data_IF_461679102997
#
_entry.id   IF_461679102997
#
_cell.length_a   1.000
_cell.length_b   1.000
_cell.length_c   1.000
_cell.angle_alpha   90.00
_cell.angle_beta   90.00
_cell.angle_gamma   90.00
#
_symmetry.space_group_name_H-M   'P 1'
#
loop_
_entity.id
_entity.type
_entity.pdbx_description
1 polymer ?
#
# COMPACT_ATOMS: atom_id res chain seq x y z
N UNK A 1 50.85 -44.13 -15.19
CA UNK A 1 50.50 -43.46 -14.54
C UNK A 1 50.74 -43.13 -13.48
N UNK A 2 51.02 -44.52 -12.51
CA UNK A 2 51.23 -44.55 -10.81
C UNK A 2 52.88 -44.11 -11.26
N UNK A 3 53.73 -43.76 -12.04
CA UNK A 3 55.29 -43.31 -11.50
C UNK A 3 54.59 -41.67 -11.63
N UNK A 4 54.14 -40.89 -12.08
CA UNK A 4 54.26 -39.68 -11.94
C UNK A 4 53.85 -38.72 -11.03
N UNK A 5 53.25 -39.40 -10.10
CA UNK A 5 52.41 -38.70 -8.92
C UNK A 5 53.30 -38.66 -7.87
N UNK A 6 54.48 -39.56 -7.73
CA UNK A 6 55.39 -39.86 -6.75
C UNK A 6 56.51 -38.54 -6.83
N UNK A 7 56.60 -38.68 -7.85
CA UNK A 7 57.72 -37.75 -8.40
C UNK A 7 57.06 -36.05 -7.72
N UNK A 8 56.08 -35.45 -7.84
CA UNK A 8 55.51 -34.31 -7.09
C UNK A 8 55.46 -34.00 -5.91
N UNK A 9 54.91 -35.16 -5.23
CA UNK A 9 54.84 -35.27 -4.06
C UNK A 9 56.08 -34.64 -3.33
N UNK A 10 57.32 -35.59 -3.36
CA UNK A 10 58.57 -35.52 -3.22
C UNK A 10 59.14 -33.91 -3.21
N UNK A 11 59.26 -33.32 -4.57
CA UNK A 11 59.14 -31.85 -4.96
C UNK A 11 58.33 -30.97 -3.83
N UNK A 12 57.27 -31.53 -3.56
CA UNK A 12 56.67 -30.51 -2.96
C UNK A 12 57.12 -30.51 -1.40
N UNK A 13 57.04 -31.65 -0.69
CA UNK A 13 58.35 -31.36 0.40
C UNK A 13 59.48 -30.68 0.57
N UNK A 14 59.92 -30.54 -0.24
CA UNK A 14 61.43 -29.90 -0.25
C UNK A 14 61.52 -28.33 -0.27
N UNK A 15 60.48 -27.50 -0.28
CA UNK A 15 59.69 -26.75 -0.54
C UNK A 15 60.00 -25.73 0.98
N UNK A 16 60.58 -24.80 0.99
CA UNK A 16 60.88 -23.70 2.27
C UNK A 16 59.41 -23.75 3.31
N UNK A 17 59.73 -23.87 4.39
CA UNK A 17 57.90 -23.30 5.37
C UNK A 17 57.27 -22.18 4.99
N UNK A 18 58.01 -21.57 4.35
CA UNK A 18 57.01 -20.31 3.58
C UNK A 18 56.55 -20.06 2.36
N UNK A 19 57.11 -20.95 1.36
CA UNK A 19 56.12 -21.33 0.43
C UNK A 19 54.97 -21.98 0.38
N UNK A 20 54.72 -23.27 1.39
CA UNK A 20 54.06 -24.12 1.51
C UNK A 20 52.92 -23.48 1.93
N UNK A 21 53.14 -22.60 3.01
CA UNK A 21 52.12 -21.57 3.09
C UNK A 21 51.16 -20.90 2.78
N UNK A 22 52.15 -20.13 1.76
CA UNK A 22 51.30 -19.32 0.51
C UNK A 22 50.37 -20.56 -0.61
N UNK A 23 51.00 -21.23 -0.86
CA UNK A 23 49.87 -22.46 -1.62
C UNK A 23 48.95 -22.90 -0.96
N UNK A 24 48.88 -22.84 0.34
CA UNK A 24 47.62 -23.62 1.04
C UNK A 24 47.11 -22.57 1.07
N UNK A 25 47.29 -21.49 1.40
CA UNK A 25 45.98 -20.34 1.46
C UNK A 25 45.64 -19.94 -0.02
N UNK A 26 46.18 -20.55 -0.51
CA UNK A 26 45.02 -20.40 -2.40
C UNK A 26 44.62 -21.88 -2.35
N UNK A 27 44.74 -22.74 -2.25
CA UNK A 27 43.47 -23.84 -2.23
C UNK A 27 42.35 -23.85 -1.07
N UNK A 28 42.61 -23.26 -0.28
CA UNK A 28 41.60 -23.20 0.78
C UNK A 28 40.98 -22.05 0.69
N UNK A 29 41.01 -21.41 -0.64
CA UNK A 29 40.38 -20.12 -0.94
C UNK A 29 39.25 -20.30 -2.02
N UNK A 30 38.88 -21.54 -2.22
CA UNK A 30 38.07 -21.77 -3.61
C UNK A 30 37.60 -23.38 -3.27
N UNK A 31 37.11 -23.18 -1.80
CA UNK A 31 35.94 -24.60 -1.46
C UNK A 31 35.41 -24.60 -0.43
N UNK A 32 34.63 -23.24 0.23
CA UNK A 32 33.88 -23.00 0.94
C UNK A 32 33.07 -22.17 0.15
N UNK A 33 31.91 -23.45 -0.54
CA UNK A 33 30.54 -22.94 -1.16
C UNK A 33 29.69 -24.25 -0.84
N UNK A 34 29.13 -23.94 -0.02
CA UNK A 34 27.89 -25.00 0.67
C UNK A 34 28.73 -25.42 2.13
N UNK A 35 28.44 -24.90 3.38
CA UNK A 35 27.19 -25.40 4.24
C UNK A 35 27.69 -24.64 5.55
N UNK A 36 26.95 -23.46 5.74
CA UNK A 36 26.62 -23.63 7.21
C UNK A 36 25.82 -21.80 7.11
N UNK A 37 24.21 -22.21 6.87
CA UNK A 37 23.16 -21.25 7.17
C UNK A 37 23.21 -21.61 8.58
N UNK A 38 23.29 -20.12 9.68
CA UNK A 38 23.03 -19.84 10.89
C UNK A 38 23.84 -18.67 11.11
N UNK A 39 24.12 -17.65 10.39
CA UNK A 39 24.28 -16.10 10.90
C UNK A 39 22.96 -16.01 11.54
N UNK A 40 23.00 -15.27 12.39
CA UNK A 40 21.65 -14.47 13.34
C UNK A 40 21.54 -13.50 12.14
N UNK A 41 20.44 -12.85 11.90
CA UNK A 41 19.80 -12.29 10.64
C UNK A 41 19.40 -11.49 12.10
N UNK A 42 20.63 -10.45 12.53
CA UNK A 42 20.05 -8.87 13.41
C UNK A 42 19.26 -8.69 11.98
N UNK A 43 18.41 -8.27 12.31
CA UNK A 43 17.10 -7.01 11.42
C UNK A 43 17.57 -6.04 11.26
N UNK A 44 18.99 -5.78 10.63
CA UNK A 44 19.23 -4.43 9.83
C UNK A 44 17.88 -3.87 9.17
N UNK A 45 16.88 -2.96 9.95
CA UNK A 45 16.28 -2.61 8.83
C UNK A 45 16.89 -2.07 7.99
N UNK A 46 16.74 -2.48 6.11
CA UNK A 46 17.19 -1.73 5.07
C UNK A 46 16.75 -0.31 5.09
N UNK A 47 17.15 0.55 5.69
CA UNK A 47 16.89 2.09 5.28
C UNK A 47 16.20 2.22 4.11
N UNK A 48 15.05 2.41 3.45
CA UNK A 48 14.19 2.09 2.15
C UNK A 48 15.25 3.20 1.18
N UNK A 49 15.87 2.95 0.15
CA UNK A 49 16.16 4.17 -0.50
C UNK A 49 15.43 5.12 -1.58
N UNK A 50 14.87 6.33 -1.72
CA UNK A 50 13.98 6.75 -2.02
C UNK A 50 14.83 7.73 -3.42
N UNK A 51 14.20 8.58 -4.20
CA UNK A 51 14.35 9.93 -5.12
C UNK A 51 13.73 10.84 -4.70
N UNK A 52 14.49 11.73 -4.56
CA UNK A 52 14.12 13.13 -4.69
C UNK A 52 12.89 13.40 -6.37
N UNK A 53 12.03 13.93 -5.55
CA UNK A 53 10.58 14.35 -7.34
C UNK A 53 11.42 15.36 -7.85
N UNK A 54 12.13 16.47 -8.13
CA UNK A 54 12.20 17.39 -8.59
C UNK A 54 13.70 17.74 -8.30
N UNK A 55 14.12 18.77 -8.82
CA UNK A 55 15.55 19.54 -8.20
C UNK A 55 14.97 20.74 -7.49
N UNK A 56 15.93 20.76 -6.87
CA UNK A 56 15.71 22.17 -5.59
C UNK A 56 15.25 23.41 -6.41
N UNK A 57 15.94 24.06 -7.27
CA UNK A 57 16.03 24.77 -7.97
C UNK A 57 14.16 25.31 -8.47
N UNK A 58 13.85 23.48 -8.73
CA UNK A 58 12.62 24.12 -9.49
C UNK A 58 11.33 24.08 -8.55
N UNK A 59 11.60 23.25 -7.19
CA UNK A 59 10.90 23.89 -6.43
C UNK A 59 10.65 25.13 -5.45
N UNK A 60 11.52 25.99 -5.92
CA UNK A 60 11.56 27.35 -5.50
C UNK A 60 10.34 28.20 -6.77
N UNK A 61 9.02 28.74 -5.65
CA UNK A 61 8.14 29.46 -6.04
C UNK A 61 6.81 28.19 -6.61
N UNK A 62 7.11 27.32 -6.01
CA UNK A 62 6.01 26.23 -5.83
C UNK A 62 5.54 26.56 -4.63
N UNK A 63 4.12 25.87 -3.98
CA UNK A 63 3.47 25.85 -3.09
C UNK A 63 3.85 24.76 -2.05
N UNK A 64 4.34 25.27 -0.64
CA UNK A 64 5.11 24.40 -0.43
C UNK A 64 3.98 23.01 -0.12
N UNK A 65 3.28 22.68 -0.29
CA UNK A 65 2.19 21.58 0.02
C UNK A 65 2.01 20.83 -1.05
N UNK A 66 1.99 21.31 -2.18
CA UNK A 66 2.36 20.39 -3.42
C UNK A 66 3.79 20.35 -3.01
N UNK A 67 4.84 20.42 -2.56
CA UNK A 67 6.40 19.78 -2.70
C UNK A 67 6.56 19.05 -1.17
N UNK A 68 5.60 19.12 -0.58
CA UNK A 68 5.64 18.55 0.97
C UNK A 68 5.10 17.16 0.01
N UNK A 69 3.72 16.70 -0.79
CA UNK A 69 3.33 16.05 -1.05
C UNK A 69 3.92 15.13 -2.13
N UNK A 70 4.84 15.82 -2.80
CA UNK A 70 5.77 15.15 -4.26
C UNK A 70 6.55 14.32 -3.57
N UNK A 71 6.97 15.24 -1.97
CA UNK A 71 8.04 14.12 -1.29
C UNK A 71 7.81 12.88 -0.40
N UNK A 72 6.35 13.19 -0.10
CA UNK A 72 5.88 12.17 0.43
C UNK A 72 5.64 11.15 -0.12
N UNK A 73 5.03 11.20 -1.74
CA UNK A 73 4.59 10.06 -2.43
C UNK A 73 5.90 9.58 -3.22
N UNK A 74 7.42 10.41 -3.14
CA UNK A 74 8.31 9.56 -3.58
C UNK A 74 8.95 8.59 -2.45
N UNK A 75 8.34 9.14 -1.27
CA UNK A 75 8.44 7.72 -0.16
C UNK A 75 9.35 8.23 0.96
N UNK A 76 9.51 9.55 0.91
CA UNK A 76 10.48 10.21 2.14
C UNK A 76 8.88 10.60 3.59
N UNK A 77 9.81 9.90 4.55
CA UNK A 77 8.82 9.76 6.18
C UNK A 77 9.42 10.71 6.98
N UNK A 78 10.50 11.37 6.47
CA UNK A 78 11.15 12.49 7.59
C UNK A 78 10.79 14.24 6.88
N UNK A 79 9.58 15.07 6.57
CA UNK A 79 9.51 15.80 6.08
C UNK A 79 9.11 16.87 7.30
N UNK A 80 9.96 18.07 7.00
CA UNK A 80 9.31 19.55 8.21
C UNK A 80 9.31 20.79 6.91
N UNK A 81 8.45 21.49 7.96
CA UNK A 81 8.41 23.45 7.33
C UNK A 81 9.04 24.19 8.00
N UNK A 82 9.49 25.02 7.30
CA UNK A 82 9.53 26.26 7.84
C UNK A 82 9.18 27.43 7.49
N UNK A 83 8.19 28.54 8.10
CA UNK A 83 7.94 29.56 7.69
C UNK A 83 8.52 30.46 7.82
N UNK A 84 8.67 31.65 6.73
CA UNK A 84 9.30 33.04 7.20
C UNK A 84 7.98 33.60 7.03
N UNK A 85 7.90 34.56 8.00
CA UNK A 85 6.57 35.38 8.46
C UNK A 85 7.07 36.82 7.40
N UNK A 86 7.63 37.23 5.97
CA UNK A 86 7.80 37.97 5.21
C UNK A 86 6.74 38.92 4.41
N UNK A 87 5.42 38.11 4.01
CA UNK A 87 4.48 38.11 3.39
C UNK A 87 4.05 39.97 3.70
N UNK A 88 3.78 40.57 3.21
CA UNK A 88 3.11 42.21 3.11
C UNK A 88 1.83 42.39 1.67
N UNK A 89 0.90 42.22 2.34
CA UNK A 89 -0.81 42.48 1.73
C UNK A 89 0.00 43.28 0.08
N UNK A 90 -0.49 42.97 -1.01
CA UNK A 90 -0.11 43.05 -2.71
C UNK A 90 0.86 43.23 -3.08
N UNK A 91 1.89 42.31 -2.41
CA UNK A 91 3.20 42.32 -3.54
C UNK A 91 3.05 41.13 -4.24
N UNK A 92 3.40 40.51 -5.14
CA UNK A 92 4.02 39.32 -6.16
C UNK A 92 3.75 38.62 -5.66
N UNK A 93 4.62 38.00 -4.09
CA UNK A 93 4.80 37.14 -3.81
C UNK A 93 3.56 36.41 -2.87
N UNK A 94 3.08 34.74 -3.29
CA UNK A 94 2.48 34.09 -2.88
C UNK A 94 1.92 33.54 -1.61
N UNK A 95 1.32 33.66 -0.76
CA UNK A 95 1.05 33.14 0.63
C UNK A 95 1.58 31.60 0.10
N UNK A 96 2.34 30.61 1.18
CA UNK A 96 2.67 29.65 1.06
C UNK A 96 3.99 28.97 -0.13
N UNK A 97 4.59 30.33 -0.50
CA UNK A 97 5.83 29.79 -2.21
C UNK A 97 6.93 29.59 -1.24
N UNK A 98 7.15 28.31 -1.91
CA UNK A 98 8.66 27.66 -1.56
C UNK A 98 9.39 28.90 -2.07
N UNK A 99 10.60 28.86 -1.18
CA UNK A 99 12.03 29.69 -1.19
C UNK A 99 12.91 28.74 -0.95
N UNK A 100 13.22 27.60 -0.77
CA UNK A 100 13.97 26.74 -0.62
C UNK A 100 13.89 25.32 -0.21
N UNK A 101 14.60 24.48 -0.48
CA UNK A 101 13.94 22.79 -0.11
C UNK A 101 15.63 22.23 0.21
N UNK A 102 15.58 21.75 1.19
CA UNK A 102 16.91 21.25 2.16
C UNK A 102 16.48 19.54 2.25
N UNK A 103 17.32 18.36 1.68
CA UNK A 103 17.36 17.10 1.71
C UNK A 103 18.77 16.54 2.39
N UNK A 104 18.59 16.50 3.82
CA UNK A 104 19.90 15.86 4.38
C UNK A 104 20.68 17.39 4.61
N UNK A 105 20.10 18.61 4.66
CA UNK A 105 20.65 19.63 4.44
C UNK A 105 21.62 20.34 3.26
N UNK A 106 21.51 19.18 2.02
CA UNK A 106 21.35 19.80 0.82
C UNK A 106 20.39 20.71 -0.16
N UNK A 107 20.73 21.83 -0.28
CA UNK A 107 20.47 22.06 -1.13
C UNK A 107 20.26 22.56 -2.22
N UNK A 108 21.10 22.19 -2.72
CA UNK A 108 21.19 21.90 -4.50
C UNK A 108 21.16 20.53 -4.81
N UNK A 109 20.79 19.41 -4.29
CA UNK A 109 20.17 18.40 -5.08
C UNK A 109 19.54 18.20 -6.15
N UNK A 110 19.84 17.23 -6.85
CA UNK A 110 18.70 17.20 -8.56
C UNK A 110 17.62 16.31 -8.63
N UNK A 111 17.32 16.51 -9.66
CA UNK A 111 15.90 15.35 -9.71
C UNK A 111 16.26 13.68 -9.73
N UNK A 112 15.83 13.15 -8.83
CA UNK A 112 15.98 11.03 -8.80
C UNK A 112 17.60 11.59 -8.29
N UNK A 113 17.90 12.33 -7.18
CA UNK A 113 18.79 11.59 -5.98
C UNK A 113 18.64 10.76 -5.43
N UNK A 114 19.08 10.00 -4.98
CA UNK A 114 19.24 8.60 -3.82
C UNK A 114 19.37 9.07 -2.82
N UNK A 115 18.48 9.34 -1.81
CA UNK A 115 18.53 9.27 -0.49
C UNK A 115 18.20 8.50 0.29
N UNK A 116 18.35 7.84 1.74
CA UNK A 116 17.37 7.28 2.39
C UNK A 116 15.80 7.99 2.94
N UNK A 117 14.85 6.85 3.34
CA UNK A 117 13.78 7.52 3.49
C UNK A 117 13.51 8.76 4.17
N UNK A 118 13.97 8.28 5.37
CA UNK A 118 14.28 8.80 6.87
C UNK A 118 14.91 10.43 6.75
N UNK A 119 15.75 10.89 5.80
CA UNK A 119 16.63 11.88 5.86
C UNK A 119 15.48 12.89 6.18
N UNK A 120 15.89 13.98 6.58
CA UNK A 120 15.09 15.51 7.01
C UNK A 120 14.99 16.50 5.73
N UNK A 121 13.93 15.93 5.04
CA UNK A 121 13.52 17.40 4.24
C UNK A 121 12.95 18.85 4.81
N UNK A 122 13.69 19.63 4.51
CA UNK A 122 13.14 20.96 5.23
C UNK A 122 12.68 21.94 3.75
N UNK A 123 11.38 22.02 3.83
CA UNK A 123 10.47 22.45 2.55
C UNK A 123 10.71 24.29 3.71
N UNK A 124 11.65 25.15 3.17
CA UNK A 124 10.98 26.34 3.77
C UNK A 124 10.22 27.63 2.77
N UNK A 125 9.70 27.93 3.28
CA UNK A 125 8.29 28.60 2.87
C UNK A 125 7.62 30.30 3.51
N UNK A 126 7.60 31.17 2.31
CA UNK A 126 6.99 32.48 2.56
C UNK A 126 5.29 32.71 2.72
N UNK A 127 5.24 33.08 4.37
CA UNK A 127 3.52 33.46 4.68
C UNK A 127 3.51 34.37 5.07
N UNK A 128 2.25 35.14 5.53
CA UNK A 128 2.02 36.48 6.34
C UNK A 128 1.63 36.01 7.96
N UNK A 129 2.67 36.86 8.36
CA UNK A 129 2.71 36.88 9.79
C UNK A 129 1.44 36.61 10.26
N UNK A 130 1.31 35.51 11.45
CA UNK A 130 0.45 35.07 12.22
C UNK A 130 -0.03 36.43 12.73
N UNK A 131 -1.31 36.71 13.06
CA UNK A 131 -2.72 37.38 13.79
C UNK A 131 -3.01 36.53 15.28
N UNK A 132 -2.32 37.06 15.83
CA UNK A 132 -2.15 36.46 17.18
C UNK A 132 -4.11 36.38 17.55
N UNK A 133 -4.69 37.23 17.33
CA UNK A 133 -6.26 37.36 17.43
C UNK A 133 -6.99 36.50 16.72
N UNK A 134 -6.36 35.97 15.44
CA UNK A 134 -7.42 35.16 14.18
C UNK A 134 -6.99 33.32 14.29
N UNK A 135 -6.08 33.30 15.18
CA UNK A 135 -5.24 31.97 15.59
C UNK A 135 -6.08 30.57 15.85
N UNK A 136 -6.31 29.67 15.31
CA UNK A 136 -6.95 28.78 16.05
C UNK A 136 -5.89 27.37 16.83
N UNK A 137 -5.87 27.06 17.36
CA UNK A 137 -5.62 26.53 18.60
C UNK A 137 -5.94 24.86 18.30
N UNK A 138 -5.40 24.02 18.09
CA UNK A 138 -5.89 22.05 18.14
C UNK A 138 -5.96 21.97 19.55
N UNK A 139 -7.65 21.31 19.80
CA UNK A 139 -7.64 20.34 20.82
C UNK A 139 -7.00 19.01 21.11
N UNK A 140 -6.66 18.59 20.02
CA UNK A 140 -5.92 17.33 19.49
C UNK A 140 -5.37 17.31 18.56
N UNK A 141 -4.10 16.32 18.55
CA UNK A 141 -3.19 15.93 17.28
C UNK A 141 -3.83 14.66 16.56
N UNK A 142 -3.16 14.50 15.63
CA UNK A 142 -3.92 13.97 13.75
C UNK A 142 -4.09 12.61 14.79
N UNK A 143 -3.28 11.94 15.47
CA UNK A 143 -3.42 10.33 16.00
C UNK A 143 -4.43 10.15 17.15
N UNK A 144 -4.74 11.14 17.61
CA UNK A 144 -6.43 11.13 18.47
C UNK A 144 -7.28 11.21 17.05
N UNK A 145 -7.40 11.82 16.13
CA UNK A 145 -8.73 11.97 15.43
C UNK A 145 -8.71 10.46 14.57
N UNK A 146 -7.83 9.87 14.45
CA UNK A 146 -7.69 8.53 13.82
C UNK A 146 -8.89 7.40 14.30
N UNK A 147 -9.65 6.81 13.62
CA UNK A 147 -10.84 6.15 14.23
C UNK A 147 -12.10 6.87 14.41
N UNK A 148 -12.08 8.05 14.40
CA UNK A 148 -13.47 8.99 14.55
C UNK A 148 -14.33 9.17 13.81
N UNK A 149 -15.32 9.60 13.51
CA UNK A 149 -16.49 9.69 12.81
C UNK A 149 -16.15 11.16 11.99
N UNK A 150 -15.77 11.51 11.00
CA UNK A 150 -15.50 12.34 10.23
C UNK A 150 -16.53 13.44 10.22
N UNK A 151 -17.45 13.33 10.03
CA UNK A 151 -18.39 14.51 9.79
C UNK A 151 -18.99 14.88 11.14
N UNK A 152 -18.64 14.36 12.61
CA UNK A 152 -18.40 15.11 13.60
C UNK A 152 -17.10 15.75 13.71
N UNK A 153 -15.98 15.25 13.39
CA UNK A 153 -14.90 16.30 13.26
C UNK A 153 -14.60 17.12 12.40
N UNK A 154 -15.46 17.37 11.58
CA UNK A 154 -15.40 18.14 10.60
C UNK A 154 -16.30 19.46 11.34
N UNK A 155 -16.93 19.23 11.60
CA UNK A 155 -17.57 19.94 12.14
C UNK A 155 -17.32 20.83 13.46
N UNK A 156 -16.23 20.04 13.93
CA UNK A 156 -15.58 20.41 15.44
C UNK A 156 -14.97 21.49 15.06
N UNK A 157 -14.12 20.67 13.60
CA UNK A 157 -13.04 21.93 13.29
C UNK A 157 -13.46 23.45 12.60
N UNK A 158 -14.73 22.85 11.76
CA UNK A 158 -15.43 24.21 11.35
C UNK A 158 -16.01 25.39 12.76
N UNK A 159 -16.11 24.65 13.95
CA UNK A 159 -16.26 25.68 15.06
C UNK A 159 -15.31 25.89 15.90
N UNK A 160 -13.69 25.10 15.79
CA UNK A 160 -12.75 25.92 15.67
C UNK A 160 -12.49 27.33 15.27
N UNK A 161 -13.03 27.30 14.12
CA UNK A 161 -12.70 28.28 12.76
C UNK A 161 -12.03 28.30 11.68
N UNK A 162 -11.75 26.58 11.36
CA UNK A 162 -11.11 26.10 9.91
C UNK A 162 -12.40 26.60 9.29
N UNK A 163 -11.45 27.30 7.93
CA UNK A 163 -12.61 27.67 6.91
C UNK A 163 -11.67 26.83 5.58
N UNK A 164 -10.81 26.37 5.28
CA UNK A 164 -10.62 25.40 4.43
C UNK A 164 -10.23 23.99 5.11
N UNK A 165 -11.30 23.37 4.52
CA UNK A 165 -11.21 21.75 4.93
C UNK A 165 -11.54 21.11 3.43
N UNK A 166 -10.82 19.74 3.47
CA UNK A 166 -10.71 19.00 2.23
C UNK A 166 -10.90 17.97 3.07
N UNK A 167 -11.72 17.29 2.40
CA UNK A 167 -12.64 16.03 2.37
C UNK A 167 -12.16 14.78 1.30
N UNK A 168 -11.63 13.73 1.69
CA UNK A 168 -11.54 12.21 0.52
C UNK A 168 -11.41 11.28 0.73
N UNK A 169 -12.78 10.63 0.33
CA UNK A 169 -13.21 9.32 0.96
C UNK A 169 -11.58 8.30 0.30
N UNK A 170 -11.70 7.37 1.38
CA UNK A 170 -11.15 5.85 0.56
C UNK A 170 -12.03 4.74 0.28
N UNK A 171 -12.67 4.75 -0.53
CA UNK A 171 -13.58 3.58 -0.93
C UNK A 171 -13.24 1.99 -0.73
N UNK A 172 -13.38 1.34 0.82
CA UNK A 172 -13.17 0.02 1.21
C UNK A 172 -14.35 -0.81 1.60
N UNK A 173 -14.16 -2.22 1.24
CA UNK A 173 -14.97 -3.05 1.29
C UNK A 173 -14.82 -4.42 2.02
N UNK A 174 -13.91 -4.01 2.87
CA UNK A 174 -14.08 -4.52 4.11
C UNK A 174 -14.40 -4.44 5.49
N UNK A 175 -15.43 -5.08 5.76
CA UNK A 175 -16.92 -5.10 6.25
C UNK A 175 -16.58 -5.00 8.05
N UNK A 176 -15.31 -5.28 8.25
CA UNK A 176 -14.89 -4.42 10.02
C UNK A 176 -14.44 -3.22 9.85
N UNK A 177 -14.97 -2.35 8.57
CA UNK A 177 -13.90 -1.06 8.20
C UNK A 177 -15.26 -0.38 9.17
N UNK A 178 -15.64 0.89 9.68
CA UNK A 178 -16.45 1.32 10.30
C UNK A 178 -16.97 2.67 8.72
N UNK A 179 -17.77 2.79 8.69
CA UNK A 179 -18.33 3.77 7.92
C UNK A 179 -17.69 5.36 7.87
N UNK A 180 -17.51 6.45 7.77
CA UNK A 180 -17.50 7.78 7.88
C UNK A 180 -16.26 7.89 8.62
N UNK A 181 -15.03 6.33 8.78
CA UNK A 181 -14.03 6.47 9.76
C UNK A 181 -12.59 6.85 9.08
N UNK A 182 -12.19 8.69 10.60
CA UNK A 182 -11.46 8.98 9.93
C UNK A 182 -9.55 8.05 9.80
N UNK A 183 -9.12 8.09 8.84
CA UNK A 183 -7.49 7.37 8.52
C UNK A 183 -6.35 8.05 8.57
N UNK A 184 -6.93 9.25 8.18
CA UNK A 184 -5.59 10.41 7.76
C UNK A 184 -6.47 11.38 8.08
N UNK A 185 -5.66 12.16 9.13
CA UNK A 185 -6.00 14.09 9.07
C UNK A 185 -4.83 14.57 9.30
N UNK A 186 -4.49 15.99 8.92
CA UNK A 186 -3.40 16.86 8.41
C UNK A 186 -3.92 17.88 8.05
N UNK A 187 -2.42 18.88 8.71
CA UNK A 187 -2.72 20.23 8.38
C UNK A 187 -1.85 20.44 7.69
N UNK A 188 -2.18 21.21 6.25
CA UNK A 188 -1.07 21.72 5.40
C UNK A 188 -0.08 20.99 5.25
N UNK A 189 -0.64 19.29 4.81
CA UNK A 189 0.14 18.22 4.61
C UNK A 189 1.11 17.48 5.71
N UNK A 190 0.69 17.83 6.63
CA UNK A 190 1.26 17.33 7.70
C UNK A 190 1.10 17.27 9.29
N UNK A 191 1.19 15.87 9.64
CA UNK A 191 0.77 15.56 11.10
C UNK A 191 0.96 16.71 11.94
N UNK A 192 0.36 16.94 12.56
CA UNK A 192 0.25 18.12 13.78
C UNK A 192 -0.10 17.07 14.94
N UNK A 193 0.44 18.28 16.14
CA UNK A 193 0.61 17.36 17.88
C UNK A 193 -1.06 18.63 18.33
N UNK A 194 -1.16 17.84 19.62
CA UNK A 194 -2.57 19.24 20.34
C UNK A 194 -1.73 20.39 20.70
N UNK A 195 -2.65 21.33 21.20
CA UNK A 195 -2.02 22.72 21.45
C UNK A 195 -1.41 23.49 20.68
N UNK A 196 -1.31 23.01 19.15
CA UNK A 196 -1.04 23.61 17.82
C UNK A 196 -1.75 24.57 17.53
N UNK A 197 -0.72 25.93 16.99
CA UNK A 197 -1.66 27.18 16.20
C UNK A 197 -1.39 27.11 14.77
N UNK A 198 -2.64 27.16 13.90
CA UNK A 198 -2.62 27.47 12.78
C UNK A 198 -3.56 28.65 12.07
N UNK A 199 -3.65 28.89 11.09
CA UNK A 199 -4.14 29.91 10.59
C UNK A 199 -5.67 29.26 10.34
N UNK A 200 -6.79 30.10 10.28
CA UNK A 200 -8.21 29.95 9.78
C UNK A 200 -7.95 29.08 8.59
N UNK A 201 -7.41 29.44 7.19
CA UNK A 201 -6.58 29.79 5.68
C UNK A 201 -6.24 28.06 5.97
N UNK A 202 -5.56 28.13 7.09
CA UNK A 202 -4.42 26.11 7.23
C UNK A 202 -5.39 25.68 6.37
N UNK A 203 -4.75 24.03 5.18
CA UNK A 203 -5.67 23.39 5.11
C UNK A 203 -5.55 22.62 6.08
N UNK A 204 -6.84 21.94 6.31
CA UNK A 204 -7.63 20.93 6.67
C UNK A 204 -7.84 19.40 5.94
N UNK A 205 -6.66 18.70 5.84
CA UNK A 205 -7.12 17.35 4.76
C UNK A 205 -7.70 16.32 5.89
N UNK A 206 -8.95 15.85 5.79
CA UNK A 206 -9.25 14.92 6.25
C UNK A 206 -9.45 13.61 4.98
N UNK A 207 -9.12 12.12 5.48
CA UNK A 207 -9.19 11.04 4.49
C UNK A 207 -9.79 10.05 5.31
N UNK A 208 -10.98 9.80 4.98
CA UNK A 208 -11.59 8.40 5.60
C UNK A 208 -12.48 7.91 5.25
N UNK A 209 -12.57 6.38 5.55
CA UNK A 209 -13.07 5.44 4.81
C UNK A 209 -14.63 5.54 4.39
N UNK A 210 -15.19 5.11 3.58
CA UNK A 210 -16.29 5.14 2.67
C UNK A 210 -16.81 3.78 2.25
N UNK A 211 -17.96 2.96 2.93
CA UNK A 211 -18.20 1.70 2.90
C UNK A 211 -18.47 1.49 1.12
N UNK A 212 -17.76 0.62 0.05
CA UNK A 212 -18.44 0.85 -1.31
C UNK A 212 -19.43 -0.19 -0.80
N UNK A 213 -20.63 0.58 -2.01
CA UNK A 213 -21.86 -0.44 -2.48
C UNK A 213 -21.40 -1.78 -2.65
N UNK A 214 -22.20 -3.09 -2.07
CA UNK A 214 -21.69 -4.12 -2.07
C UNK A 214 -23.14 -4.46 -2.91
N UNK A 215 -23.08 -5.63 -4.28
CA UNK A 215 -24.87 -6.51 -4.66
C UNK A 215 -24.79 -7.37 -4.14
N UNK A 216 -25.58 -7.94 -2.91
CA UNK A 216 -25.94 -9.14 -2.55
C UNK A 216 -27.40 -9.96 -3.34
N UNK A 217 -27.72 -11.32 -2.74
CA UNK A 217 -28.80 -11.99 -3.51
C UNK A 217 -30.15 -11.28 -2.39
N UNK A 218 -29.76 -10.57 -1.55
CA UNK A 218 -31.00 -9.52 -1.03
C UNK A 218 -31.14 -8.35 -1.56
N UNK A 219 -30.14 -7.18 -1.91
CA UNK A 219 -30.35 -6.31 -2.30
C UNK A 219 -30.92 -6.37 -3.79
N UNK A 220 -29.90 -7.15 -4.34
CA UNK A 220 -30.06 -6.83 -6.14
C UNK A 220 -30.67 -8.39 -6.59
N UNK A 221 -31.85 -7.97 -7.35
CA UNK A 221 -32.84 -9.10 -8.06
C UNK A 221 -32.10 -9.31 -9.29
N UNK A 222 -30.87 -8.89 -10.12
CA UNK A 222 -30.20 -9.21 -11.29
C UNK A 222 -29.32 -9.83 -10.75
N UNK A 223 -28.59 -9.85 -9.63
CA UNK A 223 -27.66 -11.14 -8.71
C UNK A 223 -28.75 -12.10 -8.01
N UNK A 224 -29.97 -12.04 -7.69
CA UNK A 224 -30.39 -12.89 -7.42
C UNK A 224 -30.62 -14.25 -8.31
N UNK A 225 -31.25 -13.56 -9.83
CA UNK A 225 -31.94 -14.05 -10.20
C UNK A 225 -30.26 -14.69 -11.50
N UNK A 226 -29.38 -14.33 -11.33
CA UNK A 226 -28.09 -14.82 -11.87
C UNK A 226 -27.37 -16.40 -11.07
N UNK A 227 -27.75 -16.07 -9.69
CA UNK A 227 -27.54 -17.23 -8.92
C UNK A 227 -28.38 -18.53 -8.97
N UNK A 228 -29.74 -18.44 -8.94
CA UNK A 228 -30.73 -19.09 -8.68
C UNK A 228 -31.46 -19.47 -9.44
N UNK A 229 -31.36 -18.68 -10.78
CA UNK A 229 -31.82 -19.28 -11.76
C UNK A 229 -31.37 -20.03 -12.71
N UNK A 230 -32.16 -21.39 -13.54
CA UNK A 230 -31.54 -21.97 -14.22
C UNK A 230 -31.25 -21.82 -15.43
N UNK A 231 -31.55 -20.54 -15.97
CA UNK A 231 -31.34 -19.69 -17.19
C UNK A 231 -29.82 -18.99 -17.02
N UNK A 232 -28.99 -19.33 -17.54
CA UNK A 232 -27.57 -18.82 -18.06
C UNK A 232 -27.69 -17.60 -18.71
N UNK A 233 -28.39 -17.35 -20.12
CA UNK A 233 -28.56 -16.42 -20.69
C UNK A 233 -28.73 -15.01 -19.76
N UNK A 234 -28.75 -14.79 -19.11
CA UNK A 234 -28.97 -13.89 -18.31
C UNK A 234 -27.32 -13.18 -17.99
N UNK A 235 -26.11 -13.84 -18.01
CA UNK A 235 -25.13 -14.07 -17.18
C UNK A 235 -24.16 -12.87 -18.19
N UNK A 236 -24.41 -12.34 -19.84
CA UNK A 236 -23.98 -11.77 -20.38
C UNK A 236 -24.35 -10.54 -20.04
N UNK A 237 -25.20 -10.31 -20.05
CA UNK A 237 -26.23 -9.05 -19.48
C UNK A 237 -25.96 -8.42 -18.32
N UNK A 238 -25.90 -9.46 -17.31
CA UNK A 238 -25.42 -9.25 -16.07
C UNK A 238 -23.80 -8.40 -15.84
N UNK A 239 -22.89 -9.15 -16.40
CA UNK A 239 -21.26 -8.78 -16.55
C UNK A 239 -21.51 -7.59 -17.26
N UNK A 240 -22.18 -7.10 -18.16
CA UNK A 240 -22.02 -5.56 -18.75
C UNK A 240 -22.64 -4.56 -18.03
N UNK A 241 -24.16 -5.09 -17.34
CA UNK A 241 -24.74 -3.99 -16.57
C UNK A 241 -23.63 -3.58 -15.16
N UNK A 242 -23.15 -4.52 -14.37
CA UNK A 242 -22.20 -4.59 -13.40
C UNK A 242 -21.34 -4.43 -13.59
N UNK A 243 -20.49 -4.19 -14.41
CA UNK A 243 -18.87 -4.56 -14.86
C UNK A 243 -18.18 -3.07 -13.69
N UNK A 244 -17.01 -3.58 -13.47
CA UNK A 244 -16.55 -2.91 -11.99
C UNK A 244 -17.20 -2.61 -10.66
N UNK A 245 -18.74 -3.17 -10.96
CA UNK A 245 -19.12 -3.08 -9.39
C UNK A 245 -18.85 -4.79 -8.70
N UNK A 246 -19.26 -4.21 -7.50
CA UNK A 246 -18.89 -4.99 -6.37
C UNK A 246 -20.03 -5.82 -5.91
N UNK A 247 -20.00 -7.40 -6.22
CA UNK A 247 -21.08 -8.85 -5.61
C UNK A 247 -20.40 -9.47 -4.40
N UNK A 248 -21.45 -9.56 -3.51
CA UNK A 248 -21.17 -10.76 -2.52
C UNK A 248 -21.76 -11.76 -2.57
N UNK A 249 -21.42 -13.23 -2.38
CA UNK A 249 -22.17 -14.47 -2.96
C UNK A 249 -21.94 -15.60 -1.63
N UNK A 250 -22.43 -16.63 -1.47
CA UNK A 250 -21.51 -17.57 -0.80
C UNK A 250 -21.33 -18.84 -1.71
N UNK A 251 -19.74 -18.88 -2.18
CA UNK A 251 -19.17 -19.62 -3.32
C UNK A 251 -18.33 -20.95 -2.60
N UNK A 252 -18.50 -21.96 -3.07
CA UNK A 252 -17.36 -22.89 -3.03
C UNK A 252 -15.73 -23.27 -3.92
N UNK A 253 -15.13 -22.83 -3.61
CA UNK A 253 -13.96 -23.26 -4.43
C UNK A 253 -14.02 -24.90 -4.81
N UNK A 254 -14.59 -24.78 -5.91
CA UNK A 254 -14.68 -26.12 -7.18
C UNK A 254 -13.68 -26.70 -7.12
N UNK A 255 -12.75 -25.80 -7.90
CA UNK A 255 -11.84 -26.31 -8.24
C UNK A 255 -10.06 -25.34 -8.34
N UNK A 256 -9.09 -25.98 -8.16
CA UNK A 256 -8.08 -24.66 -7.92
C UNK A 256 -7.13 -25.65 -8.73
N UNK A 257 -6.02 -25.21 -9.78
CA UNK A 257 -5.02 -25.10 -10.36
C UNK A 257 -4.22 -24.38 -10.87
N UNK A 258 -2.91 -24.78 -10.89
CA UNK A 258 -1.59 -23.72 -11.18
C UNK A 258 -1.94 -22.53 -12.38
N UNK A 259 -1.67 -21.63 -12.86
CA UNK A 259 -1.92 -20.90 -13.44
C UNK A 259 -0.84 -20.93 -14.35
N UNK A 260 -1.38 -21.20 -15.55
CA UNK A 260 -0.01 -21.54 -16.70
C UNK A 260 1.09 -22.50 -15.87
N UNK A 261 2.87 -21.99 -15.69
CA UNK A 261 3.51 -22.68 -15.04
C UNK A 261 3.93 -22.22 -13.69
N UNK A 262 3.29 -21.41 -13.49
CA UNK A 262 3.52 -21.10 -11.91
C UNK A 262 3.06 -21.80 -10.56
N UNK A 263 4.46 -21.97 -9.79
CA UNK A 263 4.08 -22.92 -8.65
C UNK A 263 2.75 -22.00 -7.93
N UNK A 264 2.54 -21.14 -7.42
CA UNK A 264 2.12 -20.18 -6.45
C UNK A 264 0.77 -18.89 -7.31
N UNK A 265 0.63 -19.50 -8.07
CA UNK A 265 -0.81 -18.75 -9.06
C UNK A 265 -1.56 -19.31 -9.24
N UNK A 266 -2.63 -19.28 -9.25
CA UNK A 266 -3.68 -19.89 -9.54
C UNK A 266 -4.89 -19.27 -9.93
N UNK A 267 -5.32 -20.17 -10.55
CA UNK A 267 -6.94 -20.07 -11.47
C UNK A 267 -7.88 -20.75 -10.05
N UNK A 268 -8.87 -20.32 -9.63
CA UNK A 268 -10.05 -20.82 -9.06
C UNK A 268 -11.32 -20.83 -9.83
N UNK A 269 -11.87 -22.25 -9.47
CA UNK A 269 -13.03 -22.14 -10.20
C UNK A 269 -14.06 -21.83 -8.72
N UNK A 270 -15.39 -21.23 -8.60
CA UNK A 270 -16.18 -20.95 -7.93
C UNK A 270 -17.59 -21.30 -8.29
N UNK A 271 -18.49 -21.99 -7.42
CA UNK A 271 -19.56 -21.92 -7.70
C UNK A 271 -20.56 -21.70 -6.69
N UNK A 272 -21.79 -20.72 -7.08
CA UNK A 272 -22.29 -20.68 -5.69
C UNK A 272 -22.60 -21.72 -4.59
N UNK A 273 -22.82 -21.84 -3.58
CA UNK A 273 -22.80 -22.87 -2.59
C UNK A 273 -23.98 -23.68 -2.73
N UNK A 274 -25.25 -23.09 -3.36
CA UNK A 274 -26.89 -23.94 -3.06
C UNK A 274 -27.30 -24.15 -4.61
N UNK A 275 -26.51 -23.62 -5.92
CA UNK A 275 -27.01 -23.52 -6.73
C UNK A 275 -25.74 -23.38 -8.12
N UNK A 276 -25.10 -24.90 -8.32
CA UNK A 276 -23.80 -24.76 -9.14
C UNK A 276 -23.92 -24.56 -10.40
N UNK A 277 -24.84 -23.68 -10.94
CA UNK A 277 -25.15 -23.17 -12.32
C UNK A 277 -23.95 -22.20 -12.93
N UNK A 278 -23.54 -21.57 -12.59
CA UNK A 278 -22.87 -20.33 -13.17
C UNK A 278 -21.20 -20.70 -12.68
N UNK A 279 -20.64 -21.11 -13.46
CA UNK A 279 -19.16 -21.18 -12.80
C UNK A 279 -17.94 -19.76 -12.90
N UNK A 280 -18.23 -19.23 -11.80
CA UNK A 280 -17.41 -18.00 -11.51
C UNK A 280 -15.91 -18.15 -11.24
N UNK A 281 -14.92 -17.44 -12.09
CA UNK A 281 -13.53 -17.79 -11.45
C UNK A 281 -12.79 -16.57 -11.63
N UNK A 282 -11.40 -16.72 -10.70
CA UNK A 282 -10.21 -15.57 -10.62
C UNK A 282 -9.28 -16.48 -11.21
N UNK A 283 -8.75 -15.58 -11.47
CA UNK A 283 -7.53 -16.14 -12.61
C UNK A 283 -6.25 -15.62 -12.49
N UNK A 284 -5.07 -16.17 -12.17
CA UNK A 284 -3.72 -15.64 -11.86
C UNK A 284 -3.79 -14.63 -10.50
N UNK A 285 -4.33 -15.60 -9.03
CA UNK A 285 -4.37 -15.05 -8.23
C UNK A 285 -3.36 -15.85 -7.23
N UNK A 286 -2.45 -15.27 -6.29
CA UNK A 286 -1.87 -16.27 -4.88
C UNK A 286 -3.04 -16.28 -3.88
N UNK A 287 -2.85 -17.32 -2.82
CA UNK A 287 -3.46 -17.32 -1.81
C UNK A 287 -3.64 -16.28 -1.07
N UNK A 288 -2.13 -15.28 -0.83
CA UNK A 288 -2.60 -14.22 -0.07
C UNK A 288 -3.08 -13.22 -0.24
N UNK A 289 -3.12 -13.40 -1.72
CA UNK A 289 -4.29 -12.16 -2.31
C UNK A 289 -5.06 -12.32 -2.42
N UNK A 290 -6.13 -12.96 -1.90
CA UNK A 290 -7.47 -13.40 -1.42
C UNK A 290 -7.96 -12.90 -0.40
N UNK A 291 -6.95 -11.81 0.20
CA UNK A 291 -7.59 -11.16 1.91
C UNK A 291 -8.96 -11.58 2.22
N UNK A 292 -8.04 -12.94 2.72
CA UNK A 292 -8.95 -14.29 3.41
C UNK A 292 -9.22 -13.29 5.19
N UNK A 293 -10.52 -13.21 5.42
CA UNK A 293 -10.72 -12.83 6.77
C UNK A 293 -11.90 -14.07 7.10
N UNK A 294 -12.47 -13.51 8.64
CA UNK A 294 -13.28 -14.37 9.28
C UNK A 294 -12.58 -14.73 10.88
N UNK A 295 -13.21 -15.30 11.41
CA UNK A 295 -12.97 -16.19 12.51
C UNK A 295 -12.18 -17.88 11.81
N UNK A 296 -11.72 -18.21 12.33
CA UNK A 296 -10.80 -19.17 11.62
C UNK A 296 -10.22 -19.45 10.61
N UNK A 297 -9.66 -18.87 9.71
CA UNK A 297 -8.82 -18.22 8.29
C UNK A 297 -8.03 -19.98 8.27
N UNK A 298 -8.33 -20.40 7.01
CA UNK A 298 -7.12 -22.04 7.08
C UNK A 298 -6.14 -20.91 6.41
N UNK A 299 -5.20 -22.19 7.22
CA UNK A 299 -3.51 -21.77 6.46
C UNK A 299 -3.79 -21.91 4.85
N UNK A 300 -4.62 -22.36 4.56
CA UNK A 300 -4.07 -22.68 2.82
C UNK A 300 -5.28 -22.50 2.42
N UNK A 301 -5.78 -22.38 0.98
CA UNK A 301 -6.92 -22.49 0.39
C UNK A 301 -7.19 -23.68 -0.50
N UNK A 302 -7.69 -24.29 -0.56
CA UNK A 302 -8.07 -25.64 -1.04
C UNK A 302 -9.63 -25.71 -1.65
N UNK A 303 -9.91 -26.88 -2.47
CA UNK A 303 -10.77 -27.41 -3.45
C UNK A 303 -11.93 -27.37 -1.83
N UNK A 304 -12.96 -27.22 -2.25
CA UNK A 304 -14.36 -27.80 -1.06
C UNK A 304 -14.29 -26.79 -0.15
N UNK A 305 -13.87 -25.61 -0.03
CA UNK A 305 -13.75 -25.02 0.82
C UNK A 305 -14.91 -24.00 0.65
N UNK A 306 -15.96 -23.59 1.43
CA UNK A 306 -16.96 -22.42 1.53
C UNK A 306 -16.51 -20.93 1.97
N UNK A 307 -16.95 -20.15 1.21
CA UNK A 307 -16.23 -18.61 1.70
C UNK A 307 -17.92 -18.12 1.12
N UNK A 308 -17.06 -16.91 2.07
CA UNK A 308 -18.35 -15.42 1.48
C UNK A 308 -17.59 -14.59 0.50
N UNK A 309 -17.80 -14.58 -0.80
CA UNK A 309 -16.74 -14.05 -2.00
C UNK A 309 -17.45 -13.10 -2.09
N UNK A 310 -16.42 -11.89 -1.61
CA UNK A 310 -16.83 -10.29 -1.93
C UNK A 310 -15.77 -10.24 -3.22
N UNK A 311 -16.23 -9.63 -4.41
CA UNK A 311 -15.54 -9.81 -5.84
C UNK A 311 -16.09 -8.79 -6.72
N UNK A 312 -15.32 -7.76 -7.35
CA UNK A 312 -15.63 -6.97 -8.87
C UNK A 312 -16.05 -7.79 -9.84
N UNK A 313 -17.09 -7.45 -10.30
CA UNK A 313 -17.75 -7.75 -11.56
C UNK A 313 -16.43 -7.30 -12.84
N UNK A 314 -16.01 -8.73 -13.68
CA UNK A 314 -15.38 -8.51 -15.19
C UNK A 314 -15.85 -8.79 -15.92
N UNK A 315 -16.70 -10.37 -16.31
CA UNK A 315 -16.77 -10.37 -17.75
C UNK A 315 -17.87 -11.73 -17.83
N UNK A 316 -18.47 -11.89 -18.25
CA UNK A 316 -18.93 -12.89 -18.92
C UNK A 316 -18.58 -14.04 -20.38
N UNK A 317 -17.58 -14.66 -20.49
CA UNK A 317 -17.23 -15.24 -21.87
C UNK A 317 -18.18 -16.13 -22.25
N UNK A 318 -19.24 -16.08 -23.09
CA UNK A 318 -20.25 -17.08 -23.57
C UNK A 318 -19.18 -18.73 -24.41
N UNK A 319 -18.09 -18.34 -25.07
CA UNK A 319 -17.78 -19.70 -25.25
C UNK A 319 -17.55 -20.57 -24.65
N UNK A 320 -16.49 -20.36 -23.32
CA UNK A 320 -16.22 -21.20 -22.28
C UNK A 320 -17.36 -21.39 -20.98
N UNK A 321 -18.37 -20.54 -21.52
CA UNK A 321 -19.16 -20.37 -19.91
C UNK A 321 -18.64 -19.62 -18.58
N UNK A 322 -17.63 -19.55 -18.60
CA UNK A 322 -16.83 -18.86 -17.33
C UNK A 322 -17.04 -17.56 -17.20
N UNK A 323 -17.43 -16.70 -15.61
CA UNK A 323 -17.65 -15.71 -15.32
C UNK A 323 -16.50 -15.41 -14.74
N UNK A 324 -15.74 -14.09 -15.20
CA UNK A 324 -14.61 -13.79 -14.87
C UNK A 324 -14.86 -12.81 -13.81
N UNK A 325 -14.46 -12.82 -12.49
CA UNK A 325 -14.51 -11.61 -11.16
C UNK A 325 -12.78 -11.19 -11.12
N UNK A 326 -13.01 -10.44 -9.92
CA UNK A 326 -11.76 -10.15 -9.60
C UNK A 326 -11.64 -9.93 -7.98
N UNK A 327 -11.39 -11.06 -7.06
CA UNK A 327 -11.37 -10.90 -5.74
C UNK A 327 -11.05 -9.93 -4.53
N UNK A 328 -11.97 -9.20 -3.88
CA UNK A 328 -11.81 -8.16 -3.12
C UNK A 328 -11.16 -9.01 -2.19
N UNK A 329 -12.07 -9.94 -1.41
CA UNK A 329 -11.32 -10.30 -0.24
C UNK A 329 -12.88 -11.74 0.10
N UNK A 330 -12.17 -12.62 0.90
CA UNK A 330 -12.95 -14.20 0.85
C UNK A 330 -13.09 -14.49 2.32
N UNK A 331 -14.04 -14.05 3.06
CA UNK A 331 -14.63 -14.70 4.59
C UNK A 331 -14.94 -16.29 4.76
N UNK A 332 -14.19 -17.15 5.18
CA UNK A 332 -14.23 -18.13 5.40
C UNK A 332 -15.31 -18.82 6.77
N UNK A 333 -15.93 -19.67 5.90
CA UNK A 333 -17.19 -20.17 5.96
C UNK A 333 -17.03 -21.35 6.99
N UNK A 334 -16.82 -21.81 8.54
CA UNK A 334 -16.52 -23.30 9.19
C UNK A 334 -17.46 -23.88 8.94
N UNK A 335 -17.68 -25.19 8.38
CA UNK A 335 -19.05 -26.25 8.45
C UNK A 335 -18.98 -26.85 9.76
N UNK A 336 -20.08 -26.29 10.72
CA UNK A 336 -20.00 -26.94 11.76
C UNK A 336 -20.81 -28.52 11.01
N UNK A 337 -20.06 -29.41 11.92
CA UNK A 337 -19.83 -30.51 11.19
C UNK A 337 -21.54 -31.37 12.49
#
# INVERSE_FOLDING_TARGET
>A
MKKFLIKDLTTFLSLSKTFKNKVLKIVTGSLICLTIIGIFAEDTEQIKTVKTPEHSNIQAGRIYQDVVKDFKDHGFTNIKTKAIDDLIVGWLTKDGEVKSVSVDGNIGYLTNDLYPSDVEVIVTYHTFPMDEENVIKTNAGSKEYLGQNFLTVEEELKKLGFNNITVEPEITYNSNSMDNEIIEIEINGMEFESNKTFKQSDNVYIKYNQLGATYTSENCKDLNNLLKDDDISIAKDFAQKYHDEIIQFEGNIADMTNHDTYATRFDFLIYENTHEMIPFKFSDYNYFDLNLIGENIPNKVSPGQNYIVTAKVIEYNPISGLFFLDPVSLEYIEKTL
#
